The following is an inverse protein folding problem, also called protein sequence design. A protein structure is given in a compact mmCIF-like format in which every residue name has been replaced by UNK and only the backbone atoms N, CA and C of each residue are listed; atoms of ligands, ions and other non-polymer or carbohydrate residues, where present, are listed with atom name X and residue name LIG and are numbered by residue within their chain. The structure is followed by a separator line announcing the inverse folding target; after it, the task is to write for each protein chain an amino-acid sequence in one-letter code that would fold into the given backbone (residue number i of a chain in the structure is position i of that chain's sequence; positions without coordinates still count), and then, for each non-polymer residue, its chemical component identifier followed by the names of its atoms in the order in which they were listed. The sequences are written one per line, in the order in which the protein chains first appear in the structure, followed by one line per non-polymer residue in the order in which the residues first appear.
data_IF_808653026172
#
_entry.id   IF_808653026172
#
_cell.length_a   1.000
_cell.length_b   1.000
_cell.length_c   1.000
_cell.angle_alpha   90.00
_cell.angle_beta   90.00
_cell.angle_gamma   90.00
#
_symmetry.space_group_name_H-M   'P 1'
#
loop_
_entity.id
_entity.type
_entity.pdbx_description
1 polymer ?
#
# COMPACT_ATOMS: atom_id res chain seq x y z
N UNK A 1 26.86 -30.01 -18.02
CA UNK A 1 25.60 -30.38 -17.21
C UNK A 1 25.38 -30.19 -15.48
N UNK A 2 26.28 -29.39 -14.81
CA UNK A 2 26.07 -29.25 -13.76
C UNK A 2 25.40 -28.10 -13.39
N UNK A 3 24.83 -27.02 -14.30
CA UNK A 3 23.97 -25.56 -14.30
C UNK A 3 22.78 -25.78 -14.12
N UNK A 4 21.90 -27.06 -13.94
CA UNK A 4 20.45 -26.95 -13.99
C UNK A 4 20.56 -27.60 -12.82
N UNK A 5 21.29 -28.03 -11.81
CA UNK A 5 21.17 -28.70 -10.62
C UNK A 5 21.84 -27.84 -9.88
N UNK A 6 22.29 -26.49 -10.06
CA UNK A 6 22.58 -25.29 -8.94
C UNK A 6 20.82 -24.62 -8.90
N UNK A 7 20.32 -24.20 -10.02
CA UNK A 7 18.89 -23.33 -10.03
C UNK A 7 17.92 -24.42 -9.33
N UNK A 8 17.65 -25.01 -8.86
CA UNK A 8 16.96 -26.25 -8.54
C UNK A 8 17.75 -26.64 -7.07
N UNK A 9 17.99 -25.85 -6.57
CA UNK A 9 18.86 -25.84 -4.93
C UNK A 9 19.67 -26.86 -4.75
N UNK A 10 19.94 -27.89 -5.20
CA UNK A 10 21.44 -28.74 -4.89
C UNK A 10 22.71 -27.92 -4.87
N UNK A 11 23.36 -28.20 -3.59
CA UNK A 11 24.67 -27.14 -3.46
C UNK A 11 25.64 -27.72 -3.93
N UNK A 12 26.41 -27.16 -4.53
CA UNK A 12 27.63 -27.76 -5.15
C UNK A 12 28.57 -28.46 -4.34
N UNK A 13 29.23 -28.96 -4.19
CA UNK A 13 30.37 -30.39 -3.83
C UNK A 13 31.52 -28.97 -3.64
N UNK A 14 31.66 -28.64 -2.09
CA UNK A 14 32.94 -28.37 -2.40
C UNK A 14 34.08 -28.44 -2.33
N UNK A 15 34.41 -29.00 -3.17
CA UNK A 15 35.98 -29.49 -3.54
C UNK A 15 36.71 -28.44 -4.93
N UNK A 16 37.22 -27.31 -4.78
CA UNK A 16 38.21 -27.28 -5.86
C UNK A 16 38.06 -26.30 -7.35
N UNK A 17 37.00 -25.50 -6.99
CA UNK A 17 37.19 -24.26 -8.46
C UNK A 17 36.58 -23.13 -7.70
N UNK A 18 37.81 -22.91 -7.22
CA UNK A 18 38.21 -21.09 -7.46
C UNK A 18 38.36 -20.86 -8.98
N UNK A 19 37.45 -20.74 -9.76
CA UNK A 19 38.22 -20.20 -10.91
C UNK A 19 39.13 -18.86 -11.10
N UNK A 20 38.78 -18.11 -10.36
CA UNK A 20 39.41 -16.74 -10.59
C UNK A 20 39.71 -16.04 -9.56
N UNK A 21 40.95 -15.23 -9.52
CA UNK A 21 41.41 -14.49 -8.42
C UNK A 21 40.85 -13.37 -8.48
N UNK A 22 40.28 -12.71 -9.16
CA UNK A 22 40.22 -11.37 -9.86
C UNK A 22 39.25 -10.90 -10.60
N UNK A 23 38.00 -10.11 -10.60
CA UNK A 23 37.28 -10.38 -11.67
C UNK A 23 36.92 -8.81 -11.87
N UNK A 24 37.32 -7.96 -12.65
CA UNK A 24 37.31 -6.65 -12.85
C UNK A 24 36.50 -6.54 -14.36
N UNK A 25 35.72 -5.45 -14.66
CA UNK A 25 34.90 -4.86 -15.65
C UNK A 25 33.80 -5.21 -15.55
N UNK A 26 33.46 -6.03 -14.89
CA UNK A 26 31.85 -6.16 -14.63
C UNK A 26 31.04 -4.56 -14.87
N UNK A 27 29.93 -4.46 -15.56
CA UNK A 27 28.92 -3.72 -15.26
C UNK A 27 28.32 -3.88 -14.29
N UNK A 28 27.71 -3.20 -13.39
CA UNK A 28 26.96 -3.55 -12.32
C UNK A 28 25.80 -4.04 -12.51
N UNK A 29 26.10 -5.13 -12.01
CA UNK A 29 24.86 -6.32 -12.40
C UNK A 29 23.58 -5.97 -11.24
N UNK A 30 22.56 -5.10 -11.99
CA UNK A 30 21.11 -4.96 -11.09
C UNK A 30 20.47 -6.18 -11.21
N UNK A 31 20.70 -7.18 -10.09
CA UNK A 31 19.60 -8.46 -10.26
C UNK A 31 17.98 -7.97 -9.48
N UNK A 32 17.14 -7.49 -10.47
CA UNK A 32 15.92 -7.18 -10.11
C UNK A 32 15.14 -8.40 -10.22
N UNK A 33 14.93 -8.72 -9.01
CA UNK A 33 13.86 -9.94 -8.72
C UNK A 33 12.78 -9.47 -9.22
N UNK A 34 12.16 -9.38 -10.34
CA UNK A 34 10.56 -9.21 -10.45
C UNK A 34 10.07 -10.15 -9.84
N UNK A 35 9.40 -10.06 -8.76
CA UNK A 35 8.34 -11.04 -8.30
C UNK A 35 7.10 -10.40 -8.93
N UNK A 36 6.63 -11.10 -10.10
CA UNK A 36 5.13 -11.03 -10.79
C UNK A 36 4.22 -11.93 -10.02
N UNK A 37 4.31 -11.83 -8.82
CA UNK A 37 2.67 -11.53 -7.65
C UNK A 37 1.89 -10.61 -8.49
N UNK A 38 0.86 -10.84 -9.39
CA UNK A 38 -0.25 -10.00 -9.45
C UNK A 38 -1.35 -10.31 -8.18
N UNK A 39 -0.67 -10.49 -7.04
CA UNK A 39 -1.38 -9.91 -5.84
C UNK A 39 -1.36 -8.51 -5.19
N UNK A 40 -2.49 -8.12 -6.33
CA UNK A 40 -2.66 -6.50 -5.87
C UNK A 40 -3.10 -5.96 -4.86
N UNK A 41 -2.39 -5.93 -3.44
CA UNK A 41 -2.73 -5.46 -1.99
C UNK A 41 -2.82 -4.23 -2.04
N UNK A 42 -3.93 -3.64 -2.23
CA UNK A 42 -4.24 -2.16 -1.94
C UNK A 42 -3.62 -1.46 -0.79
N UNK A 43 -3.32 -1.70 0.06
CA UNK A 43 -2.25 -1.31 0.42
C UNK A 43 -0.57 -1.13 0.80
N UNK A 44 -0.46 -1.71 -1.09
CA UNK A 44 0.88 -2.02 -1.31
C UNK A 44 1.15 -0.86 -2.20
N UNK A 45 1.58 0.15 -1.49
CA UNK A 45 1.85 1.77 -2.71
C UNK A 45 3.18 1.27 -3.02
N UNK A 46 3.71 2.62 -3.86
CA UNK A 46 5.09 2.51 -4.13
C UNK A 46 5.55 3.01 -2.82
N UNK A 47 5.03 3.94 -2.05
CA UNK A 47 5.74 4.61 -0.79
C UNK A 47 6.15 3.32 -0.20
N UNK A 48 5.30 2.40 0.22
CA UNK A 48 5.57 0.55 0.97
C UNK A 48 6.58 0.15 0.15
N UNK A 49 6.39 0.09 -1.14
CA UNK A 49 7.88 -1.42 -1.87
C UNK A 49 8.98 -0.36 -1.96
N UNK A 50 9.31 1.10 -1.68
CA UNK A 50 9.97 1.82 -1.59
C UNK A 50 11.09 2.07 -0.41
N UNK A 51 9.85 1.46 0.56
CA UNK A 51 10.00 2.25 2.34
C UNK A 51 9.94 3.75 2.58
N UNK A 52 10.11 4.55 1.60
CA UNK A 52 9.57 6.02 1.73
C UNK A 52 9.00 6.27 2.91
N UNK A 53 7.64 5.27 3.01
CA UNK A 53 6.69 5.58 3.49
C UNK A 53 7.48 5.39 5.25
N UNK A 54 8.47 4.25 5.37
CA UNK A 54 8.59 4.45 7.07
C UNK A 54 9.52 5.73 7.40
N UNK A 55 10.37 6.09 6.31
CA UNK A 55 11.32 7.37 6.47
C UNK A 55 9.77 8.37 7.07
N UNK A 56 9.09 8.78 6.47
CA UNK A 56 8.14 10.01 6.43
C UNK A 56 7.07 9.71 7.83
N UNK A 57 6.94 8.38 8.03
CA UNK A 57 6.28 7.77 9.88
C UNK A 57 6.93 8.38 10.86
N UNK A 58 8.33 8.35 10.29
CA UNK A 58 9.48 8.34 11.31
C UNK A 58 9.79 9.93 11.99
N UNK A 59 9.55 10.56 10.70
CA UNK A 59 9.97 11.76 10.31
C UNK A 59 9.04 12.59 11.31
N UNK A 60 8.02 11.94 11.09
CA UNK A 60 6.42 13.00 11.25
C UNK A 60 6.28 12.65 13.08
N UNK A 61 6.35 11.57 13.20
CA UNK A 61 6.07 11.51 14.50
C UNK A 61 7.74 11.87 15.43
N UNK A 62 8.95 12.01 14.72
CA UNK A 62 9.71 12.96 15.50
C UNK A 62 10.14 14.19 15.55
N UNK A 63 9.35 14.79 14.25
CA UNK A 63 9.37 16.70 14.27
C UNK A 63 8.33 17.09 13.56
N UNK A 64 7.22 16.49 13.90
CA UNK A 64 5.80 16.55 13.62
C UNK A 64 5.58 17.72 14.58
N UNK A 65 5.04 18.63 14.34
CA UNK A 65 4.23 20.37 14.93
C UNK A 65 3.25 19.52 15.61
N UNK A 66 2.82 19.84 16.35
CA UNK A 66 1.49 19.50 17.11
C UNK A 66 0.54 20.69 16.97
N UNK A 67 -0.56 20.51 16.06
CA UNK A 67 -2.02 21.59 16.08
C UNK A 67 -3.27 21.19 16.93
N UNK A 68 -3.57 21.90 17.60
CA UNK A 68 -5.33 21.18 18.40
C UNK A 68 -6.25 20.79 17.38
N UNK A 69 -6.98 20.19 17.09
CA UNK A 69 -7.58 19.80 16.29
C UNK A 69 -9.04 20.88 16.26
N UNK A 70 -9.00 21.44 17.60
CA UNK A 70 -10.35 22.04 17.54
C UNK A 70 -9.88 23.29 17.15
N UNK A 71 -9.10 24.39 17.66
CA UNK A 71 -9.04 25.70 17.53
C UNK A 71 -7.44 25.71 16.00
N UNK A 72 -7.33 24.80 15.32
CA UNK A 72 -6.16 24.80 14.69
C UNK A 72 -4.72 25.38 14.86
N UNK A 73 -4.23 25.95 16.67
CA UNK A 73 -3.17 26.58 16.90
C UNK A 73 -2.08 25.71 17.45
N UNK A 74 -0.94 25.68 17.01
CA UNK A 74 0.16 25.24 17.21
C UNK A 74 0.46 24.64 18.92
N UNK A 75 0.33 23.35 19.46
CA UNK A 75 0.45 23.12 20.87
C UNK A 75 1.75 23.23 21.24
N UNK A 76 1.81 23.49 22.79
CA UNK A 76 2.95 23.74 23.16
C UNK A 76 3.59 22.21 24.09
N UNK A 77 5.13 22.33 24.40
CA UNK A 77 5.69 21.20 24.60
C UNK A 77 4.35 20.13 25.70
N UNK A 78 4.02 21.24 27.25
CA UNK A 78 2.81 20.41 28.11
C UNK A 78 1.25 19.93 27.19
N UNK A 79 1.53 19.80 25.63
CA UNK A 79 0.92 18.87 25.12
C UNK A 79 -0.78 19.51 25.84
N UNK A 80 -0.84 20.75 26.23
CA UNK A 80 -2.46 21.51 26.56
C UNK A 80 -2.12 22.43 25.30
N UNK A 81 -3.45 22.61 24.80
CA UNK A 81 -4.11 23.66 23.66
C UNK A 81 -4.24 25.77 24.73
N UNK A 82 -3.77 26.41 24.85
CA UNK A 82 -3.54 27.32 25.49
C UNK A 82 -5.10 27.73 25.18
N UNK A 83 -6.07 27.39 23.91
CA UNK A 83 -6.97 28.39 23.70
C UNK A 83 -8.49 27.74 24.39
N UNK A 84 -8.44 26.09 24.69
CA UNK A 84 -9.39 25.37 24.72
C UNK A 84 -9.18 24.25 25.65
N UNK A 85 -8.01 24.53 26.08
CA UNK A 85 -7.76 23.22 27.59
C UNK A 85 -7.44 21.73 27.27
N UNK A 86 -7.78 22.20 25.80
CA UNK A 86 -7.48 20.38 25.30
C UNK A 86 -6.29 19.92 25.56
N UNK A 87 -5.99 18.69 26.28
CA UNK A 87 -4.77 17.85 26.43
C UNK A 87 -4.77 17.00 25.18
N UNK A 88 -3.65 16.97 24.71
CA UNK A 88 -3.24 16.27 23.31
C UNK A 88 -2.33 15.08 23.75
N UNK A 89 -2.43 14.36 23.14
CA UNK A 89 -0.93 12.84 23.35
C UNK A 89 -0.58 13.08 22.18
N UNK A 90 0.83 12.87 22.26
CA UNK A 90 2.29 12.86 21.70
C UNK A 90 1.57 11.57 20.27
N UNK A 91 1.52 12.27 19.08
CA UNK A 91 1.76 10.73 18.06
C UNK A 91 2.57 10.10 17.85
N UNK A 92 2.50 9.13 17.94
CA UNK A 92 3.83 7.75 17.46
C UNK A 92 3.52 6.99 16.80
N UNK A 93 4.63 6.81 16.02
CA UNK A 93 5.06 6.39 14.45
C UNK A 93 3.93 5.39 13.88
N UNK A 94 3.09 4.55 14.69
CA UNK A 94 1.76 3.77 14.64
C UNK A 94 0.71 4.67 13.97
N UNK A 95 0.45 5.69 14.65
CA UNK A 95 -0.56 6.70 14.18
C UNK A 95 -0.62 7.67 12.61
N UNK A 96 0.45 7.23 12.08
CA UNK A 96 1.23 7.63 11.22
C UNK A 96 0.96 6.56 9.65
N UNK A 97 0.26 5.25 10.34
CA UNK A 97 0.17 4.20 9.58
C UNK A 97 -1.29 3.78 9.44
N UNK A 98 -1.75 3.97 8.03
CA UNK A 98 -2.83 3.22 7.18
C UNK A 98 -3.03 1.74 7.43
N UNK A 99 -2.06 0.79 7.90
CA UNK A 99 -2.09 -0.64 8.20
C UNK A 99 -2.44 -0.62 9.64
N UNK A 100 -2.37 0.07 10.52
CA UNK A 100 -2.46 0.06 11.69
C UNK A 100 -4.10 0.82 12.36
N UNK A 101 -4.87 0.26 13.06
CA UNK A 101 -6.26 0.68 13.72
C UNK A 101 -5.78 2.02 14.00
N UNK A 102 -4.97 2.46 14.91
CA UNK A 102 -4.82 3.73 15.45
C UNK A 102 -4.13 5.07 14.36
N UNK A 103 -4.15 4.56 13.51
CA UNK A 103 -3.45 5.39 12.34
C UNK A 103 -3.92 5.23 11.15
N UNK A 104 -5.16 4.38 10.72
CA UNK A 104 -5.93 4.23 9.72
C UNK A 104 -6.88 4.80 9.07
N UNK A 105 -7.17 5.43 8.06
CA UNK A 105 -8.70 6.08 8.14
C UNK A 105 -10.47 5.05 8.42
N UNK A 106 -10.90 5.88 9.23
CA UNK A 106 -11.76 4.57 9.51
C UNK A 106 -13.22 4.41 8.10
N UNK A 107 -13.25 5.20 7.62
CA UNK A 107 -14.27 4.87 6.56
C UNK A 107 -13.49 3.80 5.09
N UNK A 108 -12.51 4.40 4.83
CA UNK A 108 -11.30 3.09 3.80
C UNK A 108 -10.82 2.32 4.68
N UNK A 109 -10.71 2.08 5.69
CA UNK A 109 -9.97 1.01 6.47
C UNK A 109 -8.08 0.89 6.02
N UNK A 110 -7.94 2.29 5.76
CA UNK A 110 -6.63 2.52 5.30
C UNK A 110 -6.72 1.91 3.81
N UNK A 111 -7.63 1.94 2.98
CA UNK A 111 -7.01 1.52 1.92
C UNK A 111 -6.84 2.37 0.57
N UNK A 112 -7.33 3.87 1.10
CA UNK A 112 -7.10 4.93 0.40
C UNK A 112 -8.33 5.33 -0.57
N UNK A 113 -9.05 4.22 -0.93
CA UNK A 113 -10.49 4.52 -1.60
C UNK A 113 -11.69 3.65 -1.30
N UNK A 114 -13.03 3.69 -1.47
CA UNK A 114 -14.24 3.31 -1.27
C UNK A 114 -15.09 2.97 -2.53
N UNK A 115 -15.65 1.20 -2.64
CA UNK A 115 -16.40 1.13 -3.53
C UNK A 115 -17.88 1.48 -3.12
N UNK A 116 -17.96 2.30 -4.23
CA UNK A 116 -19.54 2.80 -4.15
C UNK A 116 -19.85 1.66 -5.92
N UNK A 117 -21.02 1.45 -5.41
CA UNK A 117 -22.31 1.03 -7.12
C UNK A 117 -23.14 2.20 -7.46
N UNK A 118 -22.67 3.11 -8.15
CA UNK A 118 -23.90 3.48 -8.67
C UNK A 118 -24.86 3.09 -10.01
N UNK A 119 -25.84 4.40 -9.90
CA UNK A 119 -27.24 3.82 -11.13
C UNK A 119 -26.79 3.74 -12.39
N UNK A 120 -25.32 4.33 -12.48
CA UNK A 120 -25.07 4.42 -14.02
C UNK A 120 -24.14 3.42 -14.54
N UNK A 121 -23.80 2.32 -13.38
CA UNK A 121 -23.08 1.75 -13.39
C UNK A 121 -23.89 0.02 -13.72
N UNK A 122 -24.89 -0.02 -13.36
CA UNK A 122 -26.08 -0.82 -13.57
C UNK A 122 -27.35 -0.63 -14.56
N UNK A 123 -27.70 0.82 -14.79
CA UNK A 123 -28.53 1.18 -15.91
C UNK A 123 -27.48 1.71 -17.12
N UNK A 124 -27.48 0.98 -17.90
CA UNK A 124 -25.81 0.94 -19.19
C UNK A 124 -27.10 2.18 -19.93
N UNK A 125 -28.42 1.69 -19.89
CA UNK A 125 -29.46 2.50 -20.77
C UNK A 125 -30.60 2.55 -20.19
N UNK A 126 -31.46 3.53 -20.00
CA UNK A 126 -32.46 4.16 -19.38
C UNK A 126 -33.53 3.94 -20.53
N UNK A 127 -33.74 3.42 -21.51
CA UNK A 127 -34.54 3.30 -22.46
C UNK A 127 -35.12 2.23 -22.34
N UNK A 128 -34.57 0.56 -21.48
CA UNK A 128 -34.88 -0.52 -21.09
C UNK A 128 -35.41 -0.76 -20.16
N UNK A 129 -36.73 -1.32 -20.20
CA UNK A 129 -37.51 -1.49 -19.28
C UNK A 129 -36.71 -2.72 -18.00
N UNK A 130 -36.67 -2.40 -16.36
CA UNK A 130 -36.04 -3.81 -15.58
C UNK A 130 -36.02 -5.09 -15.98
N UNK A 131 -37.04 -5.48 -16.90
CA UNK A 131 -36.85 -6.76 -16.73
C UNK A 131 -36.05 -7.35 -18.12
N UNK A 132 -35.99 -6.18 -18.81
CA UNK A 132 -34.52 -6.33 -20.01
C UNK A 132 -33.06 -6.16 -19.58
N UNK A 133 -33.33 -5.33 -18.30
CA UNK A 133 -32.08 -4.55 -18.08
C UNK A 133 -31.26 -6.28 -17.12
N UNK A 134 -32.36 -7.07 -16.41
CA UNK A 134 -32.03 -7.70 -15.57
C UNK A 134 -31.92 -9.25 -16.72
N UNK A 135 -32.67 -9.32 -17.58
CA UNK A 135 -32.48 -10.72 -18.12
C UNK A 135 -31.79 -10.71 -19.52
N UNK A 136 -30.70 -9.92 -19.74
CA UNK A 136 -29.26 -9.34 -20.02
C UNK A 136 -28.25 -10.31 -18.61
N UNK A 137 -28.72 -10.01 -18.01
CA UNK A 137 -27.66 -10.41 -16.41
C UNK A 137 -27.93 -11.82 -16.27
N UNK A 138 -28.61 -12.84 -17.20
CA UNK A 138 -28.21 -14.80 -16.29
C UNK A 138 -27.11 -15.00 -16.64
N UNK A 139 -25.96 -14.28 -17.35
CA UNK A 139 -24.66 -14.47 -17.11
C UNK A 139 -24.29 -13.33 -16.50
N UNK A 140 -24.07 -13.33 -14.83
CA UNK A 140 -23.14 -12.50 -14.33
C UNK A 140 -23.62 -11.07 -13.82
N UNK A 141 -24.03 -10.34 -13.03
CA UNK A 141 -23.81 -9.11 -12.82
C UNK A 141 -22.80 -8.84 -12.14
N UNK A 142 -21.88 -9.67 -11.85
CA UNK A 142 -20.64 -9.18 -11.64
C UNK A 142 -19.45 -8.77 -12.54
N UNK A 143 -20.11 -9.29 -13.89
CA UNK A 143 -19.07 -8.90 -15.60
C UNK A 143 -19.18 -6.90 -15.13
N UNK A 144 -20.58 -6.54 -15.08
CA UNK A 144 -21.00 -5.43 -15.16
C UNK A 144 -21.25 -4.51 -14.15
N UNK A 145 -20.19 -4.96 -12.80
CA UNK A 145 -20.06 -4.02 -11.80
C UNK A 145 -18.30 -3.38 -12.13
N UNK A 146 -18.58 -2.33 -12.55
CA UNK A 146 -17.43 -1.57 -13.18
C UNK A 146 -17.39 -1.04 -11.69
N UNK A 147 -16.31 -1.73 -10.52
CA UNK A 147 -15.78 -0.81 -9.72
C UNK A 147 -14.91 0.71 -10.05
N UNK A 148 -15.75 1.80 -9.55
CA UNK A 148 -15.18 2.87 -9.67
C UNK A 148 -14.33 3.44 -8.22
N UNK A 149 -12.56 3.68 -8.85
CA UNK A 149 -12.07 4.08 -7.18
C UNK A 149 -12.25 5.31 -6.94
#
# INVERSE_FOLDING_TARGET
MNRYLQSIGFPPKFEDEKPFDLLEGLSPTVAVEQRTTRIFNPRSTVGTKTRLYNLLRMLYATEGKLVCPICKEPVKENLECDICGMVIERLEIKHFSFNEPSGMCLACKGRGYQMHLTEELIVQDYNKNLMQITKAGSAVFADQIRFVE
#
